data_IF_198873767204
#
_entry.id   IF_198873767204
#
_cell.length_a   1.000
_cell.length_b   1.000
_cell.length_c   1.000
_cell.angle_alpha   90.00
_cell.angle_beta   90.00
_cell.angle_gamma   90.00
#
_symmetry.space_group_name_H-M   'P 1'
#
loop_
_entity.id
_entity.type
_entity.pdbx_description
1 polymer ?
#
# COMPACT_ATOMS: atom_id res chain seq x y z
N UNK A 1 -20.59 18.09 -14.45
CA UNK A 1 -20.95 18.77 -13.41
C UNK A 1 -19.15 18.70 -13.02
N UNK A 2 -18.55 19.54 -12.21
CA UNK A 2 -17.25 19.12 -11.55
C UNK A 2 -17.59 18.28 -10.32
N UNK A 3 -16.58 16.78 -10.09
CA UNK A 3 -17.29 16.99 -8.81
C UNK A 3 -16.41 17.88 -7.77
N UNK A 4 -17.03 18.33 -7.14
CA UNK A 4 -16.36 19.05 -5.72
C UNK A 4 -16.05 17.98 -5.02
N UNK A 5 -14.62 17.95 -4.54
CA UNK A 5 -13.60 17.52 -3.70
C UNK A 5 -14.57 16.93 -2.46
N UNK A 6 -15.05 15.86 -1.96
CA UNK A 6 -16.06 15.26 -0.98
C UNK A 6 -15.10 15.80 0.45
N UNK A 7 -15.56 16.58 1.02
CA UNK A 7 -14.63 16.72 2.49
C UNK A 7 -14.16 16.17 3.56
N UNK A 8 -13.03 15.84 3.77
CA UNK A 8 -12.34 15.31 4.87
C UNK A 8 -13.62 14.77 6.09
N UNK A 9 -13.31 13.52 6.09
CA UNK A 9 -14.15 12.86 7.34
C UNK A 9 -14.06 13.39 8.72
N UNK A 10 -14.85 14.21 9.74
CA UNK A 10 -14.70 14.20 10.88
C UNK A 10 -13.83 13.01 11.68
N UNK A 11 -13.04 14.06 12.68
CA UNK A 11 -12.50 13.20 13.34
C UNK A 11 -13.60 12.31 14.67
N UNK A 12 -13.71 11.47 14.93
CA UNK A 12 -14.21 11.47 16.12
C UNK A 12 -13.82 11.65 17.86
N UNK A 13 -15.13 12.22 18.28
CA UNK A 13 -14.50 12.95 19.74
C UNK A 13 -14.29 11.94 20.73
N UNK A 14 -14.41 10.60 20.29
CA UNK A 14 -13.71 9.66 21.59
C UNK A 14 -12.33 9.11 21.39
N UNK A 15 -11.83 9.60 20.23
CA UNK A 15 -10.24 9.05 20.05
C UNK A 15 -9.62 9.85 21.19
N UNK A 16 -8.74 9.15 22.04
CA UNK A 16 -7.76 9.48 23.22
C UNK A 16 -6.80 10.85 22.38
N UNK A 17 -6.12 11.82 22.86
CA UNK A 17 -5.26 12.62 22.64
C UNK A 17 -4.46 12.40 21.45
N UNK A 18 -2.96 10.98 22.11
CA UNK A 18 -2.30 10.48 21.00
C UNK A 18 -2.96 10.37 19.72
N UNK A 19 -4.03 9.34 19.83
CA UNK A 19 -4.63 8.69 19.03
C UNK A 19 -5.29 10.31 17.36
N UNK A 20 -5.81 10.66 18.39
CA UNK A 20 -6.26 12.12 17.57
C UNK A 20 -5.10 12.76 17.05
N UNK A 21 -4.12 13.18 17.55
CA UNK A 21 -2.78 13.82 17.13
C UNK A 21 -2.53 13.33 15.65
N UNK A 22 -2.01 11.87 15.69
CA UNK A 22 -2.15 10.72 14.82
C UNK A 22 -2.93 10.87 13.96
N UNK A 23 -4.75 10.81 13.89
CA UNK A 23 -5.39 11.32 13.32
C UNK A 23 -5.58 12.79 12.16
N UNK A 24 -4.84 13.55 13.39
CA UNK A 24 -4.74 14.89 12.20
C UNK A 24 -3.63 15.21 11.50
N UNK A 25 -2.54 13.89 11.68
CA UNK A 25 -1.45 14.48 10.75
C UNK A 25 -1.68 13.33 9.64
N UNK A 26 -2.67 12.28 9.77
CA UNK A 26 -2.24 11.21 8.76
C UNK A 26 -3.36 11.64 7.77
N UNK A 27 -5.04 11.87 8.58
CA UNK A 27 -6.27 12.17 7.23
C UNK A 27 -6.40 12.86 6.34
N UNK A 28 -5.68 14.49 6.28
CA UNK A 28 -5.45 15.37 5.67
C UNK A 28 -4.32 14.58 4.36
N UNK A 29 -3.94 13.75 4.53
CA UNK A 29 -2.75 12.88 3.69
C UNK A 29 -3.76 12.26 2.33
N UNK A 30 -4.66 12.39 2.80
CA UNK A 30 -5.92 11.44 1.84
C UNK A 30 -7.17 12.55 1.48
N UNK A 31 -7.30 13.48 1.18
CA UNK A 31 -7.55 14.32 1.08
C UNK A 31 -8.40 13.92 -0.71
N UNK A 32 -9.41 13.81 -0.97
CA UNK A 32 -10.23 13.12 -2.05
C UNK A 32 -9.84 11.87 -2.35
N UNK A 33 -9.41 10.84 -1.36
CA UNK A 33 -9.51 9.79 -1.23
C UNK A 33 -10.54 8.82 -0.33
N UNK A 34 -10.49 9.30 0.66
CA UNK A 34 -11.19 8.68 2.20
C UNK A 34 -12.47 9.16 2.18
N UNK A 35 -13.67 8.61 2.45
CA UNK A 35 -14.77 9.25 2.77
C UNK A 35 -15.63 9.06 4.19
N UNK A 36 -16.52 9.49 4.46
CA UNK A 36 -17.30 8.90 5.65
C UNK A 36 -17.22 7.85 6.06
N UNK A 37 -17.64 6.93 5.46
CA UNK A 37 -17.74 5.44 5.45
C UNK A 37 -16.43 5.10 5.98
N UNK A 38 -15.23 5.26 5.78
CA UNK A 38 -13.69 4.59 6.10
C UNK A 38 -13.49 5.40 7.28
N UNK A 39 -14.24 6.07 7.97
CA UNK A 39 -13.93 6.66 9.03
C UNK A 39 -13.49 5.40 10.58
N UNK A 40 -14.24 4.40 10.71
CA UNK A 40 -13.89 3.52 11.82
C UNK A 40 -12.49 2.56 11.18
N UNK A 41 -12.97 2.32 9.69
CA UNK A 41 -10.88 2.03 9.38
C UNK A 41 -9.71 2.56 9.68
N UNK A 42 -9.60 4.33 9.22
CA UNK A 42 -8.91 4.77 9.84
C UNK A 42 -9.10 5.22 10.95
N UNK A 43 -9.46 5.21 12.17
CA UNK A 43 -9.48 4.75 13.61
C UNK A 43 -8.63 4.42 14.05
N UNK A 44 -8.41 2.51 13.00
CA UNK A 44 -8.16 1.67 13.52
C UNK A 44 -6.32 1.65 12.91
N UNK A 45 -5.95 2.50 11.71
CA UNK A 45 -5.23 2.37 11.08
C UNK A 45 -4.46 3.26 12.57
N UNK A 46 -5.02 4.69 12.85
CA UNK A 46 -4.34 5.32 13.97
C UNK A 46 -3.92 4.96 15.03
N UNK A 47 -4.90 4.07 15.41
CA UNK A 47 -4.66 2.92 16.72
C UNK A 47 -3.63 2.13 16.36
N UNK A 48 -3.23 1.83 14.71
CA UNK A 48 -1.86 0.52 14.67
C UNK A 48 -0.96 1.19 15.10
N UNK A 49 -1.12 2.49 14.46
CA UNK A 49 0.33 3.72 14.14
C UNK A 49 1.02 3.90 15.97
N UNK A 50 -0.18 4.25 16.61
CA UNK A 50 0.53 4.67 17.98
C UNK A 50 0.78 3.52 18.95
N UNK A 51 0.28 1.88 18.46
CA UNK A 51 0.72 1.12 18.93
C UNK A 51 2.01 0.67 18.24
N UNK A 52 2.56 1.31 17.35
CA UNK A 52 3.71 0.89 16.91
C UNK A 52 4.94 1.84 17.04
N UNK A 53 4.70 3.19 17.22
CA UNK A 53 5.03 4.18 18.14
C UNK A 53 6.05 3.78 19.36
N UNK A 54 4.77 2.81 20.10
CA UNK A 54 5.08 3.43 21.49
C UNK A 54 6.05 1.90 21.35
N UNK A 55 5.49 0.61 20.50
CA UNK A 55 6.71 -0.34 20.55
C UNK A 55 8.00 -0.49 20.13
N UNK A 56 7.84 0.60 19.21
CA UNK A 56 9.53 1.04 18.62
C UNK A 56 10.38 1.98 19.54
N UNK A 57 9.73 2.64 20.03
CA UNK A 57 10.23 3.69 21.48
C UNK A 57 10.76 2.42 22.27
N UNK A 58 9.75 1.48 23.17
CA UNK A 58 10.16 0.70 23.94
C UNK A 58 11.30 -0.34 23.20
N UNK A 59 11.66 -0.61 21.71
CA UNK A 59 12.34 -1.57 21.86
C UNK A 59 13.61 -0.57 21.47
N UNK A 60 13.82 0.94 21.23
CA UNK A 60 14.89 1.23 21.29
C UNK A 60 15.98 1.57 22.92
N UNK A 61 15.07 1.76 23.43
CA UNK A 61 15.49 1.77 25.52
C UNK A 61 16.35 -0.22 25.38
N UNK A 62 16.13 -1.04 24.89
CA UNK A 62 15.70 -2.07 25.22
C UNK A 62 16.99 -3.19 24.67
N UNK A 63 17.81 -4.16 25.46
CA UNK A 63 18.76 -4.88 24.56
C UNK A 63 18.63 -5.88 23.77
N UNK A 64 19.28 -5.46 22.72
CA UNK A 64 18.89 -6.89 21.33
C UNK A 64 18.71 -8.14 21.88
N UNK A 65 19.84 -8.54 23.06
CA UNK A 65 19.73 -10.29 23.62
C UNK A 65 18.77 -10.61 24.72
N UNK A 66 18.30 -9.67 24.97
CA UNK A 66 16.73 -10.01 25.62
C UNK A 66 15.46 -10.97 24.69
N UNK A 67 15.33 -11.81 25.40
CA UNK A 67 13.93 -11.90 25.52
C UNK A 67 12.48 -11.40 24.85
N UNK A 68 12.66 -10.61 25.96
CA UNK A 68 11.86 -9.00 25.76
C UNK A 68 11.50 -8.30 24.19
N UNK A 69 13.33 -7.82 23.89
CA UNK A 69 13.51 -7.47 22.69
C UNK A 69 13.00 -7.84 21.90
N UNK A 70 12.74 -9.23 21.86
CA UNK A 70 12.46 -10.00 20.26
C UNK A 70 10.78 -10.14 20.19
N UNK A 71 10.20 -9.97 21.31
CA UNK A 71 9.04 -10.20 21.41
C UNK A 71 8.42 -9.13 21.10
N UNK A 72 9.34 -7.72 22.01
CA UNK A 72 8.70 -5.94 21.08
C UNK A 72 8.37 -6.23 19.70
N UNK A 73 9.89 -6.66 18.83
CA UNK A 73 9.88 -6.37 17.62
C UNK A 73 8.92 -7.15 17.02
N UNK A 74 8.82 -8.93 17.25
CA UNK A 74 7.40 -9.64 16.97
C UNK A 74 5.89 -8.33 16.87
N UNK A 75 6.21 -7.89 17.69
CA UNK A 75 4.18 -6.37 18.39
C UNK A 75 4.60 -5.49 16.92
N UNK A 76 6.08 -4.98 16.85
CA UNK A 76 5.91 -4.07 16.04
C UNK A 76 6.15 -4.72 14.03
N UNK A 77 6.61 -5.49 14.05
CA UNK A 77 6.42 -6.36 12.45
C UNK A 77 4.72 -6.27 12.15
N UNK A 78 4.33 -7.18 13.45
CA UNK A 78 2.48 -6.84 14.07
C UNK A 78 1.67 -5.74 13.32
N UNK A 79 2.23 -5.01 14.19
CA UNK A 79 2.03 -3.57 13.93
C UNK A 79 1.41 -3.19 12.69
N UNK A 80 3.18 -3.52 12.24
CA UNK A 80 3.26 -2.78 10.56
C UNK A 80 2.44 -3.55 9.54
N UNK A 81 2.05 -4.64 9.70
CA UNK A 81 1.15 -5.73 8.41
C UNK A 81 -0.03 -4.98 8.94
N UNK A 82 -0.46 -4.28 10.11
CA UNK A 82 -1.72 -4.40 9.84
C UNK A 82 -2.46 -3.35 9.63
N UNK A 83 -1.07 -1.99 10.05
CA UNK A 83 -1.56 -0.89 9.32
C UNK A 83 -1.00 -0.79 7.52
N UNK A 84 -0.35 -2.22 6.93
CA UNK A 84 -0.32 -2.14 5.93
C UNK A 84 -0.89 -2.52 5.34
N UNK A 85 -2.12 -3.58 5.46
CA UNK A 85 -3.30 -4.17 5.20
C UNK A 85 -4.72 -3.56 5.60
N UNK A 86 -4.71 -2.26 6.62
CA UNK A 86 -5.69 -1.47 6.26
C UNK A 86 -5.68 -0.22 5.52
N UNK A 87 -4.01 0.02 5.52
CA UNK A 87 -4.12 0.95 4.97
C UNK A 87 -4.36 0.61 3.17
N UNK A 88 -3.79 -0.70 2.40
CA UNK A 88 -4.67 -1.11 1.54
C UNK A 88 -5.63 -0.82 0.86
N UNK A 89 -6.47 -0.93 1.67
CA UNK A 89 -8.19 -0.61 1.34
C UNK A 89 -8.21 0.90 0.97
N UNK A 90 -7.19 1.97 0.74
CA UNK A 90 -7.54 3.14 0.29
C UNK A 90 -6.45 3.42 -0.50
N UNK A 91 -5.93 2.46 -1.02
CA UNK A 91 -5.05 2.51 -2.36
C UNK A 91 -3.65 2.86 -2.06
N UNK A 92 -3.27 2.70 -0.63
CA UNK A 92 -2.03 3.04 -0.07
C UNK A 92 -0.59 2.49 -0.15
N UNK A 93 -0.89 0.76 -0.56
CA UNK A 93 0.21 0.07 -1.04
C UNK A 93 0.80 0.89 -2.04
N UNK A 94 2.56 0.48 -1.99
CA UNK A 94 3.36 0.69 -2.86
C UNK A 94 3.42 0.49 -3.89
N UNK A 95 2.37 -0.64 -4.39
CA UNK A 95 1.74 -0.73 -5.47
C UNK A 95 1.27 0.21 -6.43
N UNK A 96 -0.16 0.19 -5.44
CA UNK A 96 -1.17 1.20 -5.86
C UNK A 96 -0.84 2.62 -5.90
N UNK A 97 0.69 3.11 -5.23
CA UNK A 97 0.89 4.75 -5.44
C UNK A 97 2.15 4.60 -6.37
N UNK A 98 2.65 4.26 -7.00
CA UNK A 98 3.40 3.63 -8.39
C UNK A 98 2.10 3.86 -9.50
N UNK A 99 0.58 3.58 -9.20
CA UNK A 99 -0.01 3.57 -10.26
C UNK A 99 -1.19 4.91 -10.10
N UNK A 100 -0.72 5.84 -8.90
CA UNK A 100 -1.61 7.31 -8.60
C UNK A 100 -0.37 8.07 -9.66
N UNK A 101 0.96 7.58 -9.87
CA UNK A 101 2.09 8.47 -10.53
C UNK A 101 2.01 8.33 -11.80
N UNK A 102 1.40 6.95 -12.50
CA UNK A 102 1.11 6.88 -13.92
C UNK A 102 0.16 7.80 -14.38
N UNK A 103 -1.27 8.17 -13.61
CA UNK A 103 -2.27 8.75 -13.97
C UNK A 103 -1.91 9.90 -13.81
N UNK A 104 -0.82 10.67 -13.38
CA UNK A 104 -0.36 12.14 -13.67
C UNK A 104 0.28 12.37 -15.12
N UNK A 105 0.58 11.71 -15.30
CA UNK A 105 0.75 11.46 -16.92
C UNK A 105 0.48 11.33 -17.67
N UNK A 106 0.28 12.82 -18.89
CA UNK A 106 -1.16 12.39 -20.05
C UNK A 106 -0.81 10.69 -20.44
N UNK A 107 -1.59 10.67 -20.66
CA UNK A 107 -1.66 8.65 -21.23
C UNK A 107 -0.09 8.57 -22.31
N UNK A 108 0.76 8.09 -21.26
CA UNK A 108 1.30 7.63 -22.38
C UNK A 108 1.28 6.42 -23.37
N UNK A 109 0.99 6.63 -24.69
CA UNK A 109 0.81 6.04 -25.56
C UNK A 109 1.89 4.72 -25.84
N UNK A 110 1.89 3.83 -24.89
CA UNK A 110 2.47 1.92 -24.94
C UNK A 110 4.08 2.89 -26.10
N UNK A 111 5.21 2.47 -25.37
CA UNK A 111 6.49 2.74 -26.10
C UNK A 111 6.32 1.91 -26.87
N UNK A 112 6.41 2.06 -28.12
CA UNK A 112 6.19 1.02 -29.56
C UNK A 112 7.47 0.73 -29.56
N UNK A 113 7.81 -0.66 -29.18
CA UNK A 113 9.57 -1.27 -28.78
C UNK A 113 9.57 -1.58 -30.17
N UNK A 114 10.15 -0.68 -30.34
CA UNK A 114 11.31 -1.19 -31.88
C UNK A 114 11.45 -2.28 -32.30
N UNK A 115 10.64 -3.06 -32.83
CA UNK A 115 11.02 -4.82 -33.10
C UNK A 115 12.08 -4.50 -34.18
N UNK A 116 13.31 -5.87 -33.80
CA UNK A 116 14.02 -5.94 -34.92
C UNK A 116 13.05 -5.98 -36.57
N UNK A 117 13.55 -5.66 -37.47
CA UNK A 117 13.44 -6.06 -38.60
C UNK A 117 13.26 -7.75 -38.95
N UNK A 118 12.12 -7.86 -39.23
CA UNK A 118 11.51 -9.16 -39.56
C UNK A 118 13.17 -9.84 -40.43
N UNK A 119 13.86 -11.14 -39.72
CA UNK A 119 14.47 -11.96 -40.24
C UNK A 119 13.92 -13.02 -40.98
N UNK A 120 14.71 -14.09 -41.80
CA UNK A 120 14.35 -14.50 -42.71
C UNK A 120 13.60 -16.32 -41.43
N UNK A 121 14.09 -16.24 -40.35
CA UNK A 121 13.76 -17.57 -39.46
C UNK A 121 12.42 -17.15 -38.84
N UNK A 122 11.93 -15.74 -38.79
CA UNK A 122 10.60 -15.31 -38.89
C UNK A 122 9.41 -15.55 -39.78
N UNK A 123 10.10 -15.97 -41.13
CA UNK A 123 8.80 -16.58 -42.03
C UNK A 123 8.71 -18.73 -41.86
N UNK A 124 9.84 -19.12 -41.05
CA UNK A 124 10.06 -20.31 -40.86
C UNK A 124 8.71 -20.28 -40.14
N UNK A 125 7.45 -21.19 -40.08
CA UNK A 125 6.39 -21.12 -39.23
C UNK A 125 6.64 -22.13 -37.97
N UNK A 126 5.98 -21.71 -36.71
CA UNK A 126 6.29 -22.34 -35.91
C UNK A 126 6.08 -24.06 -36.08
N UNK A 127 7.36 -25.17 -35.28
CA UNK A 127 7.68 -26.82 -35.97
C UNK A 127 6.17 -27.01 -35.33
N UNK A 128 5.69 -27.82 -36.06
CA UNK A 128 4.42 -28.72 -35.76
C UNK A 128 5.35 -29.27 -35.19
N UNK A 129 4.49 -29.67 -33.75
CA UNK A 129 4.71 -30.60 -32.24
C UNK A 129 3.37 -31.62 -33.23
N UNK A 130 4.26 -32.71 -33.61
CA UNK A 130 3.90 -33.97 -34.08
C UNK A 130 4.61 -34.73 -32.87
N UNK A 131 3.29 -35.20 -32.18
CA UNK A 131 3.40 -35.96 -31.07
C UNK A 131 3.93 -37.50 -31.23
N UNK A 132 4.87 -38.28 -30.84
CA UNK A 132 5.20 -39.13 -31.12
C UNK A 132 3.84 -40.32 -30.67
N UNK A 133 3.45 -41.17 -31.61
CA UNK A 133 2.74 -42.28 -31.41
C UNK A 133 3.54 -43.19 -30.77
N UNK A 134 3.29 -43.63 -29.36
CA UNK A 134 3.35 -44.85 -28.47
C UNK A 134 3.28 -46.31 -29.15
N UNK A 135 3.87 -47.08 -29.48
CA UNK A 135 4.37 -48.51 -29.76
C UNK A 135 3.65 -49.04 -28.73
#
# INVERSE_FOLDING_TARGET
>A
MADLPEPLPSKPSNLSERVGSIWDRIVPLFAGVVKARDVPSLVDVCRWIDRAERTEARIEDMDPSDKAWTQALTGAAIATDKILALSARFGMTPGDRAKLRDTAAPAQTTPRVKTRPATKFDKAGKPSRTAPKAK
#
